data_IF_044331023470
#
_entry.id   IF_044331023470
#
_cell.length_a   1.000
_cell.length_b   1.000
_cell.length_c   1.000
_cell.angle_alpha   90.00
_cell.angle_beta   90.00
_cell.angle_gamma   90.00
#
_symmetry.space_group_name_H-M   'P 1'
#
loop_
_entity.id
_entity.type
_entity.pdbx_description
1 polymer ?
#
# COMPACT_ATOMS: atom_id res chain seq x y z
N UNK A 1 -44.43 20.02 5.64
CA UNK A 1 -44.35 18.62 4.25
C UNK A 1 -43.73 19.26 3.40
N UNK A 2 -43.17 18.77 2.53
CA UNK A 2 -42.28 17.46 3.18
C UNK A 2 -40.80 17.29 3.56
N UNK A 3 -40.58 16.21 4.41
CA UNK A 3 -38.96 16.22 4.73
C UNK A 3 -38.23 14.86 3.99
N UNK A 4 -37.33 14.80 3.60
CA UNK A 4 -36.82 14.16 2.87
C UNK A 4 -35.35 14.23 2.55
N UNK A 5 -34.12 13.89 3.14
CA UNK A 5 -33.52 12.61 3.60
C UNK A 5 -32.38 12.52 2.68
N UNK A 6 -31.37 12.71 2.94
CA UNK A 6 -29.75 11.76 2.74
C UNK A 6 -30.24 10.71 2.10
N UNK A 7 -28.92 11.00 1.28
CA UNK A 7 -27.80 9.56 0.79
C UNK A 7 -26.46 9.99 0.79
N UNK A 8 -25.88 10.04 1.92
CA UNK A 8 -24.35 9.84 2.68
C UNK A 8 -24.28 8.52 2.24
N UNK A 9 -23.47 8.34 1.03
CA UNK A 9 -23.37 7.10 0.64
C UNK A 9 -21.57 6.62 1.82
N UNK A 10 -22.02 5.95 3.07
CA UNK A 10 -21.08 5.44 3.52
C UNK A 10 -20.68 4.29 2.95
N UNK A 11 -19.40 3.99 2.09
CA UNK A 11 -18.30 2.90 1.92
C UNK A 11 -17.04 3.39 2.01
N UNK A 12 -16.11 2.53 2.87
CA UNK A 12 -16.68 1.15 3.51
C UNK A 12 -17.17 0.97 4.87
N UNK A 13 -17.42 -0.39 5.46
CA UNK A 13 -17.51 -0.53 6.62
C UNK A 13 -16.42 -2.02 7.08
N UNK A 14 -14.82 -0.88 6.95
CA UNK A 14 -13.35 -1.86 7.63
C UNK A 14 -13.76 -1.41 9.20
N UNK A 15 -13.78 -2.11 10.08
CA UNK A 15 -13.44 -1.52 11.40
C UNK A 15 -12.04 -2.08 12.01
N UNK A 16 -11.04 -3.10 11.06
CA UNK A 16 -9.83 -2.84 10.67
C UNK A 16 -9.21 -1.70 10.06
N UNK A 17 -8.13 -1.57 10.78
CA UNK A 17 -7.47 -0.42 9.94
C UNK A 17 -6.69 -0.87 8.50
N UNK A 18 -6.40 -0.02 8.02
CA UNK A 18 -5.99 -0.03 6.63
C UNK A 18 -5.11 -1.21 6.36
N UNK A 19 -5.06 -2.25 5.91
CA UNK A 19 -3.87 -3.21 5.41
C UNK A 19 -3.42 -3.45 4.08
N UNK A 20 -2.41 -3.88 3.49
CA UNK A 20 -1.91 -4.28 2.43
C UNK A 20 -2.59 -4.89 1.51
N UNK A 21 -3.94 -5.52 1.46
CA UNK A 21 -4.62 -5.97 0.86
C UNK A 21 -5.51 -4.69 0.17
N UNK A 22 -5.67 -3.64 1.72
CA UNK A 22 -6.68 -2.75 1.14
C UNK A 22 -5.82 -2.08 0.64
N UNK A 23 -4.93 -1.16 0.51
CA UNK A 23 -3.85 -0.57 0.04
C UNK A 23 -3.75 -1.30 -1.84
N UNK A 24 -3.10 -2.64 -1.73
CA UNK A 24 -3.15 -3.30 -2.95
C UNK A 24 -4.64 -2.66 -3.97
N UNK A 25 -5.87 -2.57 -3.22
CA UNK A 25 -7.33 -2.71 -3.73
C UNK A 25 -7.21 -1.05 -4.33
N UNK A 26 -6.98 -0.59 -3.53
CA UNK A 26 -7.21 1.34 -3.78
C UNK A 26 -6.18 1.60 -5.09
N UNK A 27 -4.71 0.95 -4.69
CA UNK A 27 -3.72 1.38 -5.77
C UNK A 27 -3.94 0.96 -6.75
N UNK A 28 -4.86 -0.64 -7.17
CA UNK A 28 -5.43 -0.92 -8.54
C UNK A 28 -6.40 -0.13 -9.26
N UNK A 29 -7.39 0.88 -8.19
CA UNK A 29 -8.08 1.79 -8.95
C UNK A 29 -7.27 3.05 -9.84
N UNK A 30 -5.82 3.48 -9.45
CA UNK A 30 -5.12 4.24 -10.29
C UNK A 30 -4.75 3.62 -11.25
N UNK A 31 -3.64 3.14 -11.21
CA UNK A 31 -3.31 2.08 -12.20
C UNK A 31 -3.28 0.44 -12.17
N UNK A 32 -3.49 -0.38 -13.23
CA UNK A 32 -3.93 -1.79 -12.80
C UNK A 32 -2.17 -2.05 -12.49
N UNK A 33 -2.83 -3.16 -11.55
CA UNK A 33 -1.17 -4.14 -10.60
C UNK A 33 -1.72 -5.63 -11.30
N UNK A 34 -1.06 -5.97 -11.85
CA UNK A 34 -1.08 -7.36 -12.80
C UNK A 34 -0.83 -8.26 -11.90
N UNK A 35 -1.77 -9.55 -11.84
CA UNK A 35 -1.01 -10.32 -11.20
C UNK A 35 -0.54 -10.49 -9.55
N UNK A 36 -1.81 -9.73 -8.29
CA UNK A 36 -1.46 -9.83 -7.37
C UNK A 36 -2.05 -11.29 -6.51
N UNK A 37 -0.85 -11.47 -5.66
CA UNK A 37 -0.50 -12.71 -5.21
C UNK A 37 -0.02 -12.29 -3.48
N UNK A 38 -0.71 -12.78 -2.79
CA UNK A 38 -0.65 -12.44 -1.19
C UNK A 38 0.86 -13.68 -0.68
N UNK A 39 1.64 -12.81 -0.04
CA UNK A 39 3.09 -13.53 0.32
C UNK A 39 3.51 -13.13 1.26
N UNK A 40 1.83 -12.99 2.40
CA UNK A 40 2.50 -12.76 4.04
C UNK A 40 3.53 -13.77 4.44
N UNK A 41 2.80 -15.02 4.60
CA UNK A 41 3.56 -16.51 5.20
C UNK A 41 4.95 -16.37 5.02
N UNK A 42 5.51 -15.85 3.58
CA UNK A 42 6.51 -15.48 3.23
C UNK A 42 7.60 -14.82 3.91
N UNK A 43 6.53 -12.96 4.39
CA UNK A 43 7.04 -12.50 4.02
C UNK A 43 7.58 -12.23 6.12
N UNK A 44 6.31 -12.86 6.96
CA UNK A 44 6.50 -12.93 7.82
C UNK A 44 7.56 -13.98 8.54
N UNK A 45 7.70 -14.98 8.01
CA UNK A 45 8.96 -15.61 7.60
C UNK A 45 10.61 -15.56 7.98
N UNK A 46 10.69 -14.62 6.76
CA UNK A 46 12.23 -13.79 6.48
C UNK A 46 12.37 -12.42 6.66
N UNK A 47 11.35 -11.94 6.46
CA UNK A 47 11.79 -10.31 7.29
C UNK A 47 11.13 -9.62 8.14
N UNK A 48 9.77 -10.56 9.05
CA UNK A 48 8.88 -9.91 9.71
C UNK A 48 7.88 -8.55 9.76
N UNK A 49 7.37 -8.44 8.38
CA UNK A 49 6.48 -7.53 7.65
C UNK A 49 5.34 -8.64 8.30
N UNK A 50 4.80 -7.71 8.53
CA UNK A 50 2.82 -8.24 9.08
C UNK A 50 2.08 -8.67 8.10
N UNK A 51 2.20 -7.95 6.35
CA UNK A 51 1.52 -8.42 5.34
C UNK A 51 2.26 -7.99 3.97
N UNK A 52 1.97 -8.69 2.70
CA UNK A 52 2.74 -8.54 1.65
C UNK A 52 1.93 -8.58 0.63
N UNK A 53 1.51 -8.25 -0.10
CA UNK A 53 1.23 -8.33 -1.38
C UNK A 53 2.14 -7.80 -2.67
N UNK A 54 1.91 -8.99 -3.14
CA UNK A 54 3.26 -9.21 -4.85
C UNK A 54 2.66 -8.79 -6.03
N UNK A 55 2.85 -8.33 -6.87
CA UNK A 55 2.07 -7.69 -8.12
C UNK A 55 3.70 -8.04 -9.44
N UNK A 56 3.09 -8.00 -10.77
CA UNK A 56 4.55 -8.05 -10.95
C UNK A 56 4.93 -7.09 -11.12
N UNK A 57 4.30 -5.77 -11.30
CA UNK A 57 4.84 -4.44 -11.01
C UNK A 57 5.75 -3.99 -9.88
N UNK A 58 4.91 -3.78 -8.74
CA UNK A 58 5.36 -3.61 -7.04
C UNK A 58 5.15 -4.49 -6.45
N UNK A 59 5.38 -4.92 -5.19
CA UNK A 59 5.37 -5.05 -3.95
C UNK A 59 5.15 -4.24 -2.87
N UNK A 60 3.68 -4.61 -1.94
CA UNK A 60 3.38 -3.85 -0.80
C UNK A 60 3.75 -4.55 0.54
N UNK A 61 4.43 -3.90 0.69
CA UNK A 61 4.52 -4.39 2.46
C UNK A 61 4.01 -3.36 3.54
N UNK A 62 3.63 -4.30 4.67
CA UNK A 62 3.20 -3.76 5.67
C UNK A 62 4.20 -4.18 7.04
N UNK A 63 4.75 -2.97 7.33
CA UNK A 63 5.67 -3.50 9.01
C UNK A 63 4.72 -3.23 9.86
N UNK A 64 5.18 -3.70 11.01
CA UNK A 64 4.47 -4.02 12.02
C UNK A 64 4.62 -1.98 12.64
N UNK A 65 5.17 -1.26 12.32
CA UNK A 65 5.47 0.32 12.68
C UNK A 65 6.39 1.03 11.45
N UNK A 66 6.05 2.70 11.77
CA UNK A 66 6.43 3.23 10.77
C UNK A 66 8.11 3.53 10.92
N UNK A 67 8.62 3.14 12.18
CA UNK A 67 9.92 3.36 12.83
C UNK A 67 10.43 1.75 11.81
N UNK A 68 10.26 0.72 11.92
CA UNK A 68 10.11 -0.79 10.74
C UNK A 68 10.40 -0.69 9.63
N UNK A 69 9.43 0.44 8.85
CA UNK A 69 8.98 0.73 7.65
C UNK A 69 10.25 1.58 7.50
N UNK A 70 10.43 2.88 8.11
CA UNK A 70 11.44 3.44 7.75
C UNK A 70 12.98 3.28 7.80
N UNK A 71 13.70 1.99 8.60
CA UNK A 71 14.54 1.19 8.42
C UNK A 71 14.81 0.30 6.95
N UNK A 72 13.58 -0.14 7.00
CA UNK A 72 13.56 -1.73 5.63
C UNK A 72 14.06 -0.23 4.27
N UNK A 73 13.33 0.57 4.35
CA UNK A 73 13.13 1.75 2.77
C UNK A 73 14.73 2.51 2.90
N UNK A 74 15.21 1.87 4.25
CA UNK A 74 17.04 2.84 3.95
C UNK A 74 17.35 1.92 3.28
N UNK A 75 17.40 0.17 3.62
CA UNK A 75 18.30 -0.82 3.36
C UNK A 75 18.00 -0.93 1.86
N UNK A 76 16.41 -0.71 1.53
CA UNK A 76 16.47 -1.19 0.36
C UNK A 76 17.24 -0.25 -0.66
N UNK A 77 16.71 1.42 -0.26
CA UNK A 77 17.72 2.28 -1.43
C UNK A 77 18.96 2.27 -1.17
N UNK A 78 19.71 2.23 -0.35
CA UNK A 78 21.49 1.63 0.03
C UNK A 78 21.77 1.04 -1.24
N UNK A 79 20.80 -0.77 -1.53
CA UNK A 79 20.72 -1.50 -2.33
C UNK A 79 20.49 -0.83 -4.06
N UNK A 80 20.04 0.22 -3.75
CA UNK A 80 19.45 0.87 -5.23
C UNK A 80 18.34 0.60 -5.91
N UNK A 81 17.36 0.29 -4.57
CA UNK A 81 16.00 -0.36 -5.75
C UNK A 81 15.33 0.44 -5.13
N UNK A 82 14.18 1.16 -6.13
CA UNK A 82 13.20 2.21 -6.27
C UNK A 82 12.20 1.86 -5.01
N UNK A 83 12.10 2.60 -4.67
CA UNK A 83 10.80 2.47 -3.13
C UNK A 83 10.23 3.69 -3.08
N UNK A 84 9.16 3.77 -2.67
CA UNK A 84 8.29 4.67 -1.58
C UNK A 84 7.72 4.30 -0.20
N UNK A 85 8.20 5.37 0.85
CA UNK A 85 7.61 4.91 2.04
C UNK A 85 5.87 5.57 2.49
N UNK A 86 4.94 5.43 3.20
CA UNK A 86 4.17 6.37 3.86
C UNK A 86 3.53 5.36 5.20
N UNK A 87 4.22 5.75 6.31
CA UNK A 87 3.43 4.97 7.04
C UNK A 87 4.37 4.30 7.56
N UNK A 88 3.43 2.83 7.83
CA UNK A 88 4.15 1.38 7.94
C UNK A 88 4.00 0.78 7.17
N UNK A 89 3.51 1.46 5.53
CA UNK A 89 3.68 0.94 4.06
C UNK A 89 4.83 0.84 3.30
N UNK A 90 5.66 0.36 2.50
CA UNK A 90 6.81 0.59 1.65
C UNK A 90 5.85 -0.24 0.62
N UNK A 91 6.01 0.36 -0.88
CA UNK A 91 6.24 -0.17 -2.12
C UNK A 91 7.57 0.02 -2.57
N UNK A 92 7.13 -1.35 -2.95
CA UNK A 92 8.90 -1.65 -3.68
C UNK A 92 8.34 -1.91 -5.22
N UNK A 93 9.39 -1.14 -6.06
CA UNK A 93 8.97 -1.16 -7.50
C UNK A 93 9.73 -2.33 -8.13
N UNK A 94 9.15 -2.87 -9.35
CA UNK A 94 10.01 -3.65 -9.77
C UNK A 94 10.80 -3.59 -11.23
N UNK A 95 12.46 -3.81 -11.09
CA UNK A 95 13.21 -3.61 -11.73
C UNK A 95 12.93 -4.81 -13.21
N UNK A 96 12.23 -5.81 -12.98
CA UNK A 96 11.92 -6.85 -14.11
C UNK A 96 10.84 -6.18 -14.50
N UNK A 97 9.60 -5.39 -14.57
CA UNK A 97 8.65 -5.12 -15.37
C UNK A 97 7.88 -3.57 -14.82
N UNK A 98 9.56 -3.14 -15.51
CA UNK A 98 9.26 -1.65 -15.09
C UNK A 98 8.00 -0.59 -15.54
N UNK A 99 7.53 -0.23 -14.20
CA UNK A 99 6.45 0.83 -14.70
C UNK A 99 6.55 2.22 -15.26
N UNK A 100 5.68 2.60 -15.70
CA UNK A 100 5.79 4.15 -16.14
C UNK A 100 6.35 5.13 -14.69
N UNK A 101 7.03 6.25 -15.32
CA UNK A 101 6.92 7.34 -14.26
C UNK A 101 5.56 8.15 -13.54
N UNK A 102 4.98 8.03 -14.38
CA UNK A 102 3.44 8.50 -13.89
C UNK A 102 2.70 7.35 -13.52
N UNK A 103 2.99 5.67 -13.33
CA UNK A 103 2.39 5.00 -12.93
C UNK A 103 2.85 4.71 -11.13
N UNK A 104 4.37 5.16 -11.11
CA UNK A 104 5.06 5.15 -10.15
C UNK A 104 4.68 6.04 -9.30
N UNK A 105 4.51 7.50 -9.82
CA UNK A 105 3.91 8.36 -8.62
C UNK A 105 2.09 8.42 -8.45
N UNK A 106 1.49 8.05 -9.49
CA UNK A 106 0.17 7.89 -8.95
C UNK A 106 0.18 7.08 -8.12
N UNK A 107 0.86 5.56 -8.09
CA UNK A 107 0.71 4.90 -6.74
C UNK A 107 1.26 5.34 -5.67
N UNK A 108 2.41 6.11 -6.01
CA UNK A 108 3.16 6.45 -4.43
C UNK A 108 2.12 7.81 -3.89
N UNK A 109 1.34 9.03 -4.41
CA UNK A 109 0.14 9.69 -4.32
C UNK A 109 -0.75 8.83 -3.08
N UNK A 110 -1.07 8.22 -4.03
CA UNK A 110 -2.28 7.30 -3.24
C UNK A 110 -1.98 6.69 -2.38
N UNK A 111 -0.86 6.01 -2.04
CA UNK A 111 -0.52 5.62 -0.70
C UNK A 111 -0.27 6.82 0.57
N UNK A 112 0.16 7.87 0.14
CA UNK A 112 0.13 8.78 0.95
C UNK A 112 -0.92 9.52 1.49
N UNK A 113 -1.84 9.47 0.26
CA UNK A 113 -3.50 10.15 0.58
C UNK A 113 -4.17 8.95 1.46
N UNK A 114 -3.96 7.68 1.41
CA UNK A 114 -4.58 6.38 2.29
C UNK A 114 -4.15 7.01 3.43
N UNK A 115 -3.06 6.81 3.88
CA UNK A 115 -2.47 6.99 5.22
C UNK A 115 -2.83 8.25 5.74
N UNK A 116 -2.75 9.03 5.15
CA UNK A 116 -2.76 10.52 5.81
C UNK A 116 -4.44 10.32 6.14
N UNK A 117 -5.36 10.07 5.68
CA UNK A 117 -6.65 9.93 6.09
C UNK A 117 -7.00 8.41 7.13
N UNK A 118 -6.44 7.77 6.93
CA UNK A 118 -6.50 6.73 8.37
C UNK A 118 -6.01 6.99 9.60
N UNK A 119 -5.46 8.29 9.95
CA UNK A 119 -4.70 8.22 11.46
C UNK A 119 -5.74 9.20 12.31
N UNK A 120 -6.83 8.46 11.73
CA UNK A 120 -8.42 8.93 12.14
C UNK A 120 -9.31 8.31 13.26
N UNK A 121 -8.96 7.35 14.05
CA UNK A 121 -9.54 6.07 14.58
C UNK A 121 -9.02 6.14 16.32
#
# INVERSE_FOLDING_TARGET
MVVGLIATVAAGCGAGGLDAGDVSEELSAVFPLPAPRDNTDFCAADSGCEQLITTDALSIYQWPDDATAERQTAVATDMGQQVHRAGPFVLRFSDEYPSSEEAIAGWSQRLDELVAHGDHS
#
